data_IF_396564425854
#
_entry.id   IF_396564425854
#
_cell.length_a   1.000
_cell.length_b   1.000
_cell.length_c   1.000
_cell.angle_alpha   90.00
_cell.angle_beta   90.00
_cell.angle_gamma   90.00
#
_symmetry.space_group_name_H-M   'P 1'
#
loop_
_entity.id
_entity.type
_entity.pdbx_description
1 polymer ?
#
# COMPACT_ATOMS: atom_id res chain seq x y z
N UNK A 1 9.50 3.39 -10.76
CA UNK A 1 8.82 3.58 -9.31
C UNK A 1 7.84 4.46 -9.80
N UNK A 2 6.65 3.67 -9.48
CA UNK A 2 5.11 4.03 -9.57
C UNK A 2 4.70 5.07 -8.29
N UNK A 3 4.32 6.15 -8.30
CA UNK A 3 3.69 7.15 -6.93
C UNK A 3 1.98 7.47 -7.32
N UNK A 4 1.68 7.60 -6.19
CA UNK A 4 0.02 8.17 -6.37
C UNK A 4 0.02 9.23 -5.37
N UNK A 5 -0.41 10.52 -5.20
CA UNK A 5 -1.31 10.95 -4.02
C UNK A 5 -2.55 11.36 -4.02
N UNK A 6 -3.18 10.51 -2.68
CA UNK A 6 -4.65 10.53 -2.56
C UNK A 6 -4.90 11.16 -1.35
N UNK A 7 -6.06 11.76 -1.27
CA UNK A 7 -6.24 11.87 0.25
C UNK A 7 -7.52 11.50 1.00
N UNK A 8 -7.33 10.58 1.35
CA UNK A 8 -7.95 9.49 2.31
C UNK A 8 -8.73 10.36 3.97
N UNK A 9 -8.39 11.44 4.28
CA UNK A 9 -8.21 12.27 5.52
C UNK A 9 -7.87 13.72 5.38
N UNK A 10 -9.17 14.12 5.96
CA UNK A 10 -8.71 15.60 5.78
C UNK A 10 -7.66 16.50 6.39
N UNK A 11 -6.88 15.85 7.24
CA UNK A 11 -5.76 16.03 8.16
C UNK A 11 -4.42 15.60 7.46
N UNK A 12 -4.40 14.60 6.41
CA UNK A 12 -3.10 14.15 5.55
C UNK A 12 -3.48 14.02 3.92
N UNK A 13 -1.96 13.99 3.53
CA UNK A 13 -2.12 13.17 1.95
C UNK A 13 -1.73 12.32 2.23
N UNK A 14 -1.80 11.04 1.65
CA UNK A 14 -1.09 9.35 1.69
C UNK A 14 -0.61 9.49 0.44
N UNK A 15 0.76 9.99 0.66
CA UNK A 15 1.95 9.25 -0.82
C UNK A 15 1.39 7.64 -0.73
N UNK A 16 1.45 7.01 -2.00
CA UNK A 16 1.40 5.64 -2.14
C UNK A 16 2.88 5.34 -3.26
N UNK A 17 3.80 4.51 -2.73
CA UNK A 17 4.89 4.39 -3.73
C UNK A 17 5.43 2.95 -3.97
N UNK A 18 5.43 2.60 -5.34
CA UNK A 18 5.38 1.21 -4.99
C UNK A 18 6.90 0.86 -6.38
N UNK A 19 7.51 0.03 -5.79
CA UNK A 19 8.67 -0.43 -6.30
C UNK A 19 8.47 -1.86 -6.43
N UNK A 20 9.33 -2.71 -7.40
CA UNK A 20 9.05 -4.51 -7.42
C UNK A 20 9.72 -4.54 -5.67
N UNK A 21 8.42 -5.58 -5.74
CA UNK A 21 8.65 -6.31 -4.45
C UNK A 21 8.12 -5.66 -2.77
N UNK A 22 7.79 -4.21 -3.16
CA UNK A 22 7.59 -3.52 -2.05
C UNK A 22 6.89 -2.35 -2.52
N UNK A 23 5.81 -1.79 -1.30
CA UNK A 23 5.30 -0.89 -1.38
C UNK A 23 5.26 0.00 0.08
N UNK A 24 5.42 1.33 -0.46
CA UNK A 24 5.55 2.29 0.92
C UNK A 24 4.46 2.85 0.80
N UNK A 25 3.80 3.03 2.29
CA UNK A 25 2.53 3.91 1.97
C UNK A 25 3.21 5.11 3.64
N UNK A 26 2.86 6.47 2.65
CA UNK A 26 3.07 7.94 3.90
C UNK A 26 2.12 8.58 4.26
N UNK A 27 1.67 8.84 5.31
CA UNK A 27 0.48 9.67 5.63
C UNK A 27 1.34 10.67 5.88
N UNK A 28 1.54 11.93 5.27
CA UNK A 28 1.68 13.49 5.32
C UNK A 28 0.81 14.46 5.94
N UNK A 29 0.90 14.90 7.34
CA UNK A 29 0.44 15.79 7.98
C UNK A 29 0.57 17.10 7.64
N UNK A 30 -0.27 18.45 7.99
CA UNK A 30 -0.01 19.62 7.61
C UNK A 30 1.04 20.03 8.54
N UNK A 31 1.20 19.71 9.52
CA UNK A 31 2.28 20.08 10.67
C UNK A 31 3.71 19.77 10.92
N UNK A 32 4.06 18.85 9.30
CA UNK A 32 5.11 18.09 8.76
C UNK A 32 5.55 16.73 9.39
N UNK A 33 4.33 16.19 10.24
CA UNK A 33 4.70 14.94 10.51
C UNK A 33 4.42 13.91 9.41
N UNK A 34 5.03 12.51 10.05
CA UNK A 34 4.66 11.32 8.62
C UNK A 34 4.72 10.14 9.11
N UNK A 35 3.60 9.48 9.19
CA UNK A 35 3.54 7.92 9.20
C UNK A 35 4.26 7.11 8.24
N UNK A 36 4.68 6.62 8.67
CA UNK A 36 5.70 5.52 7.64
C UNK A 36 5.31 3.81 7.19
N UNK A 37 4.24 3.28 6.57
CA UNK A 37 4.24 2.02 6.33
C UNK A 37 4.72 1.25 5.34
N UNK A 38 5.62 0.46 5.76
CA UNK A 38 6.74 -0.12 4.63
C UNK A 38 6.39 -2.13 4.60
N UNK A 39 5.24 -2.26 3.55
CA UNK A 39 4.88 -3.26 3.12
C UNK A 39 6.18 -4.03 2.02
N UNK A 40 6.43 -5.27 1.93
CA UNK A 40 7.63 -6.28 1.70
C UNK A 40 6.90 -7.27 0.91
N UNK A 41 6.60 -7.79 -0.07
CA UNK A 41 6.13 -8.85 -0.95
C UNK A 41 7.53 -9.87 -1.63
N UNK A 42 7.14 -10.69 -1.96
CA UNK A 42 8.21 -11.46 -2.94
C UNK A 42 7.14 -11.59 -4.38
N UNK A 43 7.64 -11.40 -5.61
CA UNK A 43 7.41 -11.29 -6.83
C UNK A 43 6.87 -12.93 -7.33
N UNK A 44 7.08 -13.72 -6.76
CA UNK A 44 6.62 -15.05 -7.25
C UNK A 44 5.14 -14.92 -7.68
N UNK A 45 4.65 -16.21 -8.69
CA UNK A 45 3.34 -16.71 -8.83
C UNK A 45 2.91 -17.58 -7.51
N UNK A 46 2.10 -17.02 -6.16
CA UNK A 46 1.53 -17.46 -5.53
C UNK A 46 0.07 -18.23 -5.83
N UNK A 47 -0.31 -18.09 -6.72
CA UNK A 47 -1.76 -18.29 -7.30
C UNK A 47 -2.38 -18.02 -8.49
N UNK A 48 -3.80 -18.82 -9.09
CA UNK A 48 -4.60 -18.18 -9.79
C UNK A 48 -5.89 -17.82 -8.65
N UNK A 49 -6.91 -17.73 -9.92
CA UNK A 49 -8.13 -17.36 -9.43
C UNK A 49 -8.88 -18.19 -8.07
N UNK A 50 -8.43 -19.48 -7.54
CA UNK A 50 -8.51 -19.90 -6.35
C UNK A 50 -8.05 -19.53 -5.38
N UNK A 51 -6.85 -18.50 -5.11
CA UNK A 51 -5.98 -18.14 -4.23
C UNK A 51 -6.88 -16.90 -3.75
N UNK A 52 -7.88 -15.96 -4.90
CA UNK A 52 -8.51 -14.92 -4.90
C UNK A 52 -9.81 -15.11 -4.15
N UNK A 53 -10.57 -16.46 -4.37
CA UNK A 53 -11.68 -17.40 -3.59
C UNK A 53 -11.30 -17.50 -2.00
N UNK A 54 -10.27 -18.08 -1.66
CA UNK A 54 -10.08 -18.48 -0.50
C UNK A 54 -9.51 -17.09 0.28
N UNK A 55 -9.17 -15.67 -0.18
CA UNK A 55 -8.70 -14.66 0.70
C UNK A 55 -9.97 -14.13 1.24
N UNK A 56 -10.96 -14.13 0.06
CA UNK A 56 -12.23 -13.39 0.80
C UNK A 56 -13.14 -13.97 1.14
N UNK A 57 -12.95 -15.27 1.25
CA UNK A 57 -13.68 -16.62 2.44
C UNK A 57 -13.22 -16.26 3.41
N UNK A 58 -11.87 -15.24 3.65
CA UNK A 58 -11.24 -14.91 5.19
C UNK A 58 -11.58 -13.97 6.06
N UNK A 59 -11.86 -13.25 5.38
CA UNK A 59 -12.57 -11.75 5.68
C UNK A 59 -14.01 -11.74 6.00
#
# INVERSE_FOLDING_TARGET
MHYSLSRQRRSSILVSVTFLGRRIEIDAFGDGHMDVSRFVGHEDIEGGAELIDSIIALG
#
